data_IF_108080838719
#
_entry.id   IF_108080838719
#
_cell.length_a   1.000
_cell.length_b   1.000
_cell.length_c   1.000
_cell.angle_alpha   90.00
_cell.angle_beta   90.00
_cell.angle_gamma   90.00
#
_symmetry.space_group_name_H-M   'P 1'
#
loop_
_entity.id
_entity.type
_entity.pdbx_description
1 polymer ?
#
# COMPACT_ATOMS: atom_id res chain seq x y z
N UNK A 1 10.05 -1.90 25.25
CA UNK A 1 9.18 -2.76 25.21
C UNK A 1 9.10 -3.86 24.01
N UNK A 2 10.42 -4.38 23.30
CA UNK A 2 10.72 -5.54 22.25
C UNK A 2 10.16 -5.48 21.00
N UNK A 3 9.09 -4.28 20.70
CA UNK A 3 9.12 -3.84 19.39
C UNK A 3 10.15 -3.06 18.87
N UNK A 4 10.40 -3.73 17.84
CA UNK A 4 11.78 -3.41 16.77
C UNK A 4 10.53 -2.76 15.17
N UNK A 5 11.25 -1.27 14.87
CA UNK A 5 10.67 -0.68 13.71
C UNK A 5 11.72 -1.44 13.04
N UNK A 6 11.18 -2.21 11.35
CA UNK A 6 11.45 -2.39 9.57
C UNK A 6 11.95 -0.91 9.83
N UNK A 7 13.55 -0.75 9.87
CA UNK A 7 13.95 0.18 8.89
C UNK A 7 14.58 -0.03 7.76
N UNK A 8 13.22 0.77 7.02
CA UNK A 8 13.41 0.98 5.48
C UNK A 8 14.96 2.04 4.83
N UNK A 9 15.68 1.66 4.19
CA UNK A 9 16.41 2.28 4.31
C UNK A 9 16.53 3.64 3.57
N UNK A 10 15.58 3.13 2.83
CA UNK A 10 15.19 4.56 0.98
C UNK A 10 14.33 5.61 2.60
N UNK A 11 13.51 4.92 3.24
CA UNK A 11 12.69 5.70 4.16
C UNK A 11 13.84 6.29 4.91
N UNK A 12 14.53 6.11 5.73
CA UNK A 12 15.70 6.12 6.72
C UNK A 12 16.64 7.76 5.87
N UNK A 13 17.19 7.33 4.78
CA UNK A 13 17.72 8.31 4.40
C UNK A 13 17.02 9.42 3.85
N UNK A 14 15.37 9.45 3.07
CA UNK A 14 14.63 10.33 2.98
C UNK A 14 13.96 11.33 4.15
N UNK A 15 13.84 10.72 5.41
CA UNK A 15 13.89 11.22 6.56
C UNK A 15 15.04 11.83 7.56
N UNK A 16 16.56 11.36 6.89
CA UNK A 16 17.81 12.04 7.30
C UNK A 16 17.60 13.34 7.05
N UNK A 17 17.40 13.30 4.89
CA UNK A 17 17.59 14.87 4.42
C UNK A 17 16.35 16.22 4.64
N UNK A 18 15.61 15.35 5.67
CA UNK A 18 14.34 16.23 6.27
C UNK A 18 14.49 16.89 7.19
N UNK A 19 15.00 16.29 8.37
CA UNK A 19 15.32 16.94 9.36
C UNK A 19 16.93 17.32 10.32
N UNK A 20 16.83 18.27 10.80
CA UNK A 20 18.12 18.74 11.08
C UNK A 20 18.44 18.35 12.62
N UNK A 21 17.04 18.38 13.55
CA UNK A 21 17.36 17.84 14.86
C UNK A 21 16.19 16.83 15.25
N UNK A 22 16.57 15.48 14.74
CA UNK A 22 16.06 14.54 14.75
C UNK A 22 15.42 13.81 16.05
N UNK A 23 14.15 14.29 16.57
CA UNK A 23 13.64 13.54 17.75
C UNK A 23 12.35 12.43 17.30
N UNK A 24 12.67 10.96 17.88
CA UNK A 24 12.14 10.57 17.56
C UNK A 24 10.79 10.08 18.52
N UNK A 25 9.74 9.97 18.05
CA UNK A 25 8.81 9.90 18.80
C UNK A 25 7.59 8.85 18.72
N UNK A 26 7.42 8.41 19.64
CA UNK A 26 6.69 6.79 19.52
C UNK A 26 4.96 7.41 19.91
N UNK A 27 4.24 6.96 18.65
CA UNK A 27 2.50 7.63 18.76
C UNK A 27 2.03 5.68 19.07
N UNK A 28 0.68 5.97 19.09
CA UNK A 28 -0.25 4.63 18.49
C UNK A 28 -1.60 4.70 17.98
N UNK A 29 -1.78 3.99 17.75
CA UNK A 29 -2.97 3.71 17.13
C UNK A 29 -4.25 2.62 17.00
N UNK A 30 -5.41 2.96 17.11
CA UNK A 30 -6.50 1.78 17.31
C UNK A 30 -6.17 0.13 16.88
N UNK A 31 -5.91 -0.38 17.97
CA UNK A 31 -5.85 -1.95 17.31
C UNK A 31 -6.97 -2.84 16.47
N UNK A 32 -8.03 -1.98 16.63
CA UNK A 32 -9.15 -2.17 15.40
C UNK A 32 -8.33 -2.17 14.03
N UNK A 33 -7.33 -1.37 13.28
CA UNK A 33 -6.97 -1.28 11.85
C UNK A 33 -5.97 -2.50 12.15
N UNK A 34 -5.85 -3.20 12.85
CA UNK A 34 -4.62 -4.44 12.62
C UNK A 34 -5.92 -5.77 11.85
N UNK A 35 -7.08 -5.51 11.65
CA UNK A 35 -7.52 -6.33 10.95
C UNK A 35 -7.45 -5.73 9.15
N UNK A 36 -6.92 -4.45 8.98
CA UNK A 36 -6.60 -4.32 7.78
C UNK A 36 -5.31 -5.12 7.47
N UNK A 37 -4.66 -5.65 6.24
CA UNK A 37 -3.67 -6.41 5.94
C UNK A 37 -2.52 -5.06 6.05
N UNK A 38 -1.67 -5.71 6.22
CA UNK A 38 -0.06 -5.15 6.74
C UNK A 38 0.57 -4.14 5.71
N UNK A 39 0.32 -4.82 4.40
CA UNK A 39 0.83 -3.81 3.40
C UNK A 39 -0.15 -2.90 3.36
N UNK A 40 -1.88 -2.95 3.82
CA UNK A 40 -1.89 -1.65 2.85
C UNK A 40 -1.88 -0.79 4.93
N UNK A 41 -1.67 -0.74 5.84
CA UNK A 41 -1.17 -0.38 7.02
C UNK A 41 0.48 0.31 7.05
N UNK A 42 0.74 -0.34 6.39
CA UNK A 42 2.57 -0.11 6.19
C UNK A 42 2.59 1.01 4.79
N UNK A 43 1.99 0.75 4.14
CA UNK A 43 1.89 2.18 2.48
C UNK A 43 0.85 3.17 3.22
N UNK A 44 -0.01 3.15 4.29
CA UNK A 44 -0.50 4.36 4.88
C UNK A 44 0.23 5.29 5.60
N UNK A 45 1.07 4.52 6.66
CA UNK A 45 1.65 4.89 7.27
C UNK A 45 3.76 5.51 6.43
N UNK A 46 4.30 4.88 5.66
CA UNK A 46 5.16 5.00 4.79
C UNK A 46 4.96 6.54 4.20
N UNK A 47 4.12 6.19 3.24
CA UNK A 47 3.81 6.84 1.66
C UNK A 47 3.69 8.49 2.36
N UNK A 48 2.57 8.51 3.25
CA UNK A 48 2.02 9.53 3.32
C UNK A 48 2.24 10.35 4.38
N UNK A 49 2.88 10.03 5.21
CA UNK A 49 3.34 10.30 6.59
C UNK A 49 4.90 10.42 7.10
N UNK A 50 5.63 9.49 6.44
CA UNK A 50 7.20 9.00 6.67
C UNK A 50 7.44 8.50 7.71
N UNK A 51 5.80 7.46 8.85
CA UNK A 51 6.22 6.84 10.13
C UNK A 51 6.85 5.51 9.40
N UNK A 52 7.23 4.94 10.67
CA UNK A 52 8.02 3.60 10.80
C UNK A 52 7.32 2.90 11.53
N UNK A 53 6.66 2.09 11.02
CA UNK A 53 6.04 0.98 11.50
C UNK A 53 6.00 0.07 12.59
N UNK A 54 6.14 -0.43 13.81
CA UNK A 54 6.98 -1.39 14.91
C UNK A 54 6.23 -2.47 14.54
N UNK A 55 6.88 -3.83 14.91
CA UNK A 55 7.00 -4.96 14.92
C UNK A 55 6.76 -5.21 16.50
N UNK A 56 5.93 -6.40 16.47
CA UNK A 56 5.61 -7.14 18.01
C UNK A 56 6.74 -8.52 18.04
N UNK A 57 6.94 -8.99 16.37
CA UNK A 57 7.61 -10.47 15.72
C UNK A 57 7.58 -10.14 14.32
N UNK A 58 8.31 -10.49 13.71
CA UNK A 58 8.44 -11.17 12.48
C UNK A 58 7.74 -10.65 11.40
N UNK A 59 6.42 -10.73 11.76
CA UNK A 59 5.56 -11.36 10.88
C UNK A 59 4.00 -10.23 11.61
N UNK A 60 3.69 -9.57 12.47
CA UNK A 60 3.10 -9.14 13.33
C UNK A 60 3.39 -7.94 13.72
N UNK A 61 2.67 -6.47 13.02
CA UNK A 61 2.77 -4.93 13.15
C UNK A 61 1.81 -4.84 14.63
N UNK A 62 2.72 -4.25 15.50
CA UNK A 62 1.87 -3.44 16.66
C UNK A 62 1.10 -2.19 16.46
N UNK A 63 0.38 -1.88 17.32
CA UNK A 63 -0.86 -0.76 17.00
C UNK A 63 0.40 0.38 17.27
N UNK A 64 1.79 0.63 16.81
CA UNK A 64 2.86 1.81 17.48
C UNK A 64 3.37 2.13 15.94
N UNK A 65 3.51 3.41 16.10
CA UNK A 65 4.50 3.62 14.90
C UNK A 65 5.57 4.74 15.50
N UNK A 66 6.66 4.80 14.84
CA UNK A 66 7.32 5.92 15.35
C UNK A 66 7.50 6.95 13.71
N UNK A 67 7.25 8.20 14.48
CA UNK A 67 7.70 9.54 13.93
C UNK A 67 8.80 10.21 14.54
N UNK A 68 9.60 10.86 13.09
CA UNK A 68 10.66 11.95 13.42
C UNK A 68 10.11 13.52 13.40
N UNK A 69 10.64 13.98 14.50
CA UNK A 69 9.82 15.20 14.77
C UNK A 69 11.37 16.11 14.51
N UNK A 70 11.32 17.33 13.93
CA UNK A 70 12.62 18.36 13.65
C UNK A 70 11.94 19.46 14.73
N UNK A 71 12.48 19.25 15.90
CA UNK A 71 11.82 20.36 16.82
C UNK A 71 13.55 20.33 18.06
N UNK A 72 13.11 21.65 18.70
CA UNK A 72 13.99 22.35 19.76
C UNK A 72 12.92 22.42 20.80
N UNK A 73 11.37 22.35 20.84
CA UNK A 73 10.28 23.36 21.50
C UNK A 73 10.17 22.15 22.53
N UNK A 74 10.55 20.97 22.95
CA UNK A 74 10.20 19.62 24.14
C UNK A 74 8.96 19.38 24.47
N UNK A 75 7.95 19.99 23.21
CA UNK A 75 6.73 19.89 23.59
C UNK A 75 5.90 18.50 22.56
N UNK A 76 6.92 17.36 23.57
CA UNK A 76 6.52 16.14 22.86
C UNK A 76 4.86 15.16 22.43
N UNK A 77 4.11 15.97 23.72
CA UNK A 77 2.88 15.06 24.16
C UNK A 77 2.00 16.01 22.80
N UNK A 78 2.18 16.96 22.65
CA UNK A 78 1.50 17.74 21.42
C UNK A 78 1.70 17.22 19.67
N UNK A 79 2.83 17.05 19.88
CA UNK A 79 3.74 16.25 18.41
C UNK A 79 2.75 15.13 18.28
N UNK A 80 3.60 14.09 19.59
CA UNK A 80 2.39 12.51 19.53
C UNK A 80 1.12 12.98 18.97
N UNK A 81 0.26 13.35 19.90
CA UNK A 81 -1.33 13.41 19.72
C UNK A 81 -1.28 13.59 18.27
N UNK A 82 -1.08 15.08 17.62
CA UNK A 82 -0.94 15.35 16.68
C UNK A 82 -0.69 14.09 15.29
N UNK A 83 0.52 13.55 15.36
CA UNK A 83 0.86 12.58 14.80
C UNK A 83 -0.82 11.63 14.96
N UNK A 84 -0.97 11.08 16.02
CA UNK A 84 -1.79 9.93 16.02
C UNK A 84 -3.05 10.52 15.44
N UNK A 85 -3.53 11.87 15.56
CA UNK A 85 -4.92 12.10 14.87
C UNK A 85 -4.94 12.06 13.10
N UNK A 86 -3.49 12.26 13.05
CA UNK A 86 -3.13 12.57 11.28
C UNK A 86 -3.48 10.73 11.07
N UNK A 87 -2.53 10.02 11.85
CA UNK A 87 -2.78 8.70 11.23
C UNK A 87 -3.65 8.11 11.56
N UNK A 88 -5.00 8.58 12.32
CA UNK A 88 -5.95 7.88 12.50
C UNK A 88 -6.96 8.08 11.11
N UNK A 89 -7.22 9.31 10.85
CA UNK A 89 -7.90 9.79 9.95
C UNK A 89 -7.33 9.45 8.30
N UNK A 90 -6.13 8.53 8.41
CA UNK A 90 -5.71 8.14 6.83
C UNK A 90 -5.93 6.39 6.70
N UNK A 91 -6.12 5.82 8.51
CA UNK A 91 -6.58 3.99 8.92
C UNK A 91 -7.75 4.18 8.02
N UNK A 92 -8.48 5.40 8.91
CA UNK A 92 -9.87 4.97 8.86
C UNK A 92 -10.32 5.49 6.98
N UNK A 93 -10.15 6.05 6.18
CA UNK A 93 -10.00 6.25 5.02
C UNK A 93 -9.03 5.02 3.99
N UNK A 94 -8.28 4.42 4.49
CA UNK A 94 -7.78 3.21 4.32
C UNK A 94 -8.70 2.42 4.18
N UNK A 95 -9.09 1.53 5.76
CA UNK A 95 -10.20 0.90 5.97
C UNK A 95 -11.78 0.90 4.84
N UNK A 96 -12.32 2.44 5.16
CA UNK A 96 -13.18 2.66 4.29
C UNK A 96 -13.37 2.29 2.26
N UNK A 97 -11.83 2.59 2.16
CA UNK A 97 -11.25 2.27 0.60
C UNK A 97 -11.66 0.71 0.43
N UNK A 98 -10.48 0.19 1.50
CA UNK A 98 -10.08 -1.59 1.19
C UNK A 98 -11.68 -2.24 1.59
N UNK A 99 -12.93 -1.47 2.10
CA UNK A 99 -14.22 -2.37 2.57
C UNK A 99 -15.13 -2.23 1.05
N UNK A 100 -15.12 -0.97 0.92
CA UNK A 100 -15.39 -0.88 -0.64
C UNK A 100 -14.90 -1.42 -2.08
N UNK A 101 -13.82 -1.55 -1.90
CA UNK A 101 -13.12 -2.38 -3.21
C UNK A 101 -13.27 -3.58 -3.66
N UNK A 102 -13.67 -4.24 -1.73
CA UNK A 102 -13.98 -5.87 -1.60
C UNK A 102 -15.46 -6.09 -2.24
N UNK A 103 -16.15 -5.17 -2.69
CA UNK A 103 -17.94 -5.21 -2.63
C UNK A 103 -17.40 -5.88 -3.92
N UNK A 104 -16.70 -5.58 -5.41
CA UNK A 104 -17.18 -5.94 -6.47
C UNK A 104 -15.91 -6.77 -6.99
N UNK A 105 -15.87 -8.04 -7.17
CA UNK A 105 -14.51 -8.84 -8.11
C UNK A 105 -14.09 -8.17 -8.71
N UNK A 106 -12.63 -8.70 -8.93
CA UNK A 106 -11.84 -7.96 -10.40
C UNK A 106 -12.19 -8.55 -11.58
N UNK A 107 -13.46 -9.21 -11.90
CA UNK A 107 -13.42 -9.47 -13.17
C UNK A 107 -14.88 -9.07 -13.42
N UNK A 108 -15.54 -8.42 -12.40
CA UNK A 108 -16.60 -7.60 -12.55
C UNK A 108 -16.16 -6.28 -13.11
N UNK A 109 -14.51 -5.85 -12.72
CA UNK A 109 -14.07 -4.57 -12.86
C UNK A 109 -13.60 -4.09 -14.73
N UNK A 110 -13.56 -5.76 -15.28
CA UNK A 110 -13.07 -6.15 -16.58
C UNK A 110 -13.96 -4.98 -17.85
N UNK A 111 -15.51 -5.59 -17.54
CA UNK A 111 -16.61 -4.79 -18.36
C UNK A 111 -16.46 -3.35 -18.48
N UNK A 112 -16.24 -2.96 -17.38
CA UNK A 112 -15.74 -1.35 -17.02
C UNK A 112 -14.58 -0.29 -17.64
N UNK A 113 -13.79 -1.47 -18.36
CA UNK A 113 -12.83 -0.90 -19.12
C UNK A 113 -13.16 -0.49 -20.74
N UNK A 114 -13.94 -1.12 -20.84
CA UNK A 114 -14.93 -0.79 -22.23
C UNK A 114 -15.04 0.62 -22.48
N UNK A 115 -15.73 1.40 -21.14
CA UNK A 115 -16.06 2.46 -20.98
C UNK A 115 -15.03 3.69 -20.91
N UNK A 116 -13.86 3.44 -20.81
CA UNK A 116 -12.50 3.74 -21.01
C UNK A 116 -11.76 4.21 -21.57
N UNK A 117 -11.53 5.22 -22.44
CA UNK A 117 -11.22 5.32 -24.05
C UNK A 117 -9.97 5.53 -23.76
N UNK A 118 -9.11 4.40 -24.18
CA UNK A 118 -7.47 4.57 -24.75
C UNK A 118 -6.90 5.53 -25.40
N UNK A 119 -7.52 5.23 -26.52
CA UNK A 119 -7.21 6.11 -27.99
C UNK A 119 -8.37 6.15 -28.95
N UNK A 120 -8.91 7.71 -29.50
CA UNK A 120 -9.78 7.47 -30.22
C UNK A 120 -9.68 6.75 -31.26
N UNK A 121 -8.49 6.36 -32.09
CA UNK A 121 -8.64 5.46 -32.87
C UNK A 121 -8.49 3.85 -32.54
N UNK A 122 -7.95 3.37 -31.23
CA UNK A 122 -8.05 2.34 -30.94
C UNK A 122 -8.56 1.89 -29.74
N UNK A 123 -9.81 2.85 -29.29
CA UNK A 123 -10.55 2.22 -28.46
C UNK A 123 -10.73 2.68 -27.07
N UNK A 124 -11.06 1.71 -26.47
CA UNK A 124 -10.80 1.65 -25.05
C UNK A 124 -10.02 0.65 -24.21
N UNK A 125 -9.92 0.98 -22.96
CA UNK A 125 -8.86 0.36 -22.24
C UNK A 125 -8.44 -1.57 -22.62
N UNK A 126 -10.00 -2.08 -22.42
CA UNK A 126 -10.73 -2.69 -23.17
C UNK A 126 -10.18 -3.74 -23.94
N UNK A 127 -10.28 -2.92 -25.32
CA UNK A 127 -10.29 -3.24 -26.53
C UNK A 127 -8.00 -3.73 -26.53
N UNK A 128 -7.47 -2.63 -26.08
CA UNK A 128 -5.95 -2.79 -25.59
C UNK A 128 -5.56 -4.03 -24.97
N UNK A 129 -6.44 -4.37 -23.97
CA UNK A 129 -6.34 -5.42 -23.30
C UNK A 129 -6.20 -6.98 -24.50
N UNK A 130 -7.47 -7.07 -24.71
CA UNK A 130 -8.13 -8.04 -25.70
C UNK A 130 -6.94 -8.52 -26.89
N UNK A 131 -6.43 -7.00 -27.53
CA UNK A 131 -5.32 -6.79 -28.59
C UNK A 131 -3.98 -7.50 -27.84
N UNK A 132 -3.45 -6.63 -26.76
CA UNK A 132 -2.56 -7.22 -26.10
C UNK A 132 -2.09 -9.08 -25.61
N UNK A 133 -3.60 -9.56 -25.03
CA UNK A 133 -3.64 -10.97 -25.12
C UNK A 133 -3.38 -11.64 -26.62
N UNK A 134 -4.24 -11.43 -27.28
CA UNK A 134 -3.83 -12.15 -28.79
C UNK A 134 -2.55 -11.70 -29.36
N UNK A 135 -2.38 -10.64 -29.35
CA UNK A 135 0.01 -10.82 -29.32
C UNK A 135 0.74 -11.40 -28.37
N UNK A 136 0.17 -11.66 -27.60
CA UNK A 136 0.92 -12.58 -26.43
C UNK A 136 0.90 -13.87 -27.25
N UNK A 137 -0.18 -14.48 -27.20
CA UNK A 137 -0.89 -15.89 -27.28
C UNK A 137 -0.19 -15.85 -28.95
N UNK A 138 0.01 -14.99 -29.87
CA UNK A 138 0.35 -15.24 -31.02
C UNK A 138 2.53 -15.63 -31.02
N UNK A 139 2.60 -14.37 -29.89
CA UNK A 139 4.40 -14.43 -29.40
C UNK A 139 4.50 -16.06 -28.94
N UNK A 140 3.92 -16.56 -27.96
CA UNK A 140 4.14 -17.61 -27.00
C UNK A 140 4.20 -19.17 -28.40
N UNK A 141 3.06 -18.88 -29.22
CA UNK A 141 2.82 -20.06 -30.07
C UNK A 141 4.50 -20.02 -31.08
N UNK A 142 4.58 -18.92 -31.45
CA UNK A 142 5.62 -18.63 -32.37
C UNK A 142 7.01 -19.39 -32.14
N UNK A 143 7.40 -18.99 -30.72
CA UNK A 143 8.42 -19.43 -30.00
C UNK A 143 8.50 -20.46 -28.90
N UNK A 144 7.28 -21.88 -29.44
CA UNK A 144 7.41 -23.02 -28.55
C UNK A 144 7.72 -22.76 -27.32
N UNK A 145 7.66 -22.05 -26.63
CA UNK A 145 7.54 -21.51 -25.14
C UNK A 145 6.97 -22.26 -24.17
N UNK A 146 7.38 -23.57 -23.49
CA UNK A 146 6.71 -24.14 -22.75
C UNK A 146 5.35 -23.29 -21.51
N UNK A 147 6.30 -22.21 -21.16
CA UNK A 147 5.25 -21.46 -20.47
C UNK A 147 3.79 -21.38 -20.49
N UNK A 148 2.93 -21.71 -21.15
CA UNK A 148 1.63 -21.39 -21.38
C UNK A 148 0.70 -22.65 -20.55
N UNK A 149 1.69 -23.62 -20.47
CA UNK A 149 0.57 -25.13 -19.98
C UNK A 149 0.12 -24.86 -18.49
N UNK A 150 1.42 -23.67 -17.55
CA UNK A 150 0.86 -23.54 -16.04
C UNK A 150 0.79 -22.61 -15.96
N UNK A 151 -0.14 -21.53 -16.62
CA UNK A 151 -0.27 -20.57 -16.13
C UNK A 151 -2.03 -20.44 -15.79
N UNK A 152 -1.71 -21.03 -14.77
CA UNK A 152 -2.94 -20.81 -13.55
C UNK A 152 -3.37 -19.59 -13.90
N UNK A 153 -4.42 -18.92 -14.63
CA UNK A 153 -4.71 -18.23 -13.82
C UNK A 153 -4.76 -17.36 -12.33
N UNK A 154 -4.16 -17.66 -11.39
CA UNK A 154 -4.26 -17.84 -10.17
C UNK A 154 -6.05 -17.34 -9.60
N UNK A 155 -6.42 -17.80 -9.03
CA UNK A 155 -8.09 -17.64 -8.85
C UNK A 155 -7.92 -16.53 -8.18
N UNK A 156 -8.40 -15.29 -8.51
CA UNK A 156 -8.47 -14.48 -7.76
C UNK A 156 -9.08 -14.76 -6.53
N UNK A 157 -8.21 -15.18 -5.17
CA UNK A 157 -8.31 -15.55 -4.07
C UNK A 157 -9.35 -13.68 -3.71
N UNK A 158 -10.74 -14.32 -3.89
CA UNK A 158 -11.50 -13.00 -3.33
C UNK A 158 -10.89 -12.38 -2.08
N UNK A 159 -10.10 -11.09 -2.25
CA UNK A 159 -9.94 -10.27 -1.16
C UNK A 159 -11.25 -9.67 -0.84
#
# INVERSE_FOLDING_TARGET
EGNLPELDDELLDTVNYLVENPQPIVGNFSESHLELPSEVLITAMKKHQRYFPMWKNASELAAKFITISNGTDGNFDGVQHGNERVLRARLNDAEFFYKEDQKTSLADKVERLGAVIFHAKLGSLLDKAERLKTLVKFIATQKRTPCMQNVQLGSVRQI
#
